data_IF_298444356140
#
_entry.id   IF_298444356140
#
_cell.length_a   1.000
_cell.length_b   1.000
_cell.length_c   1.000
_cell.angle_alpha   90.00
_cell.angle_beta   90.00
_cell.angle_gamma   90.00
#
_symmetry.space_group_name_H-M   'P 1'
#
loop_
_entity.id
_entity.type
_entity.pdbx_description
1 polymer ?
#
# COMPACT_ATOMS: atom_id res chain seq x y z
N UNK A 1 64.01 -63.37 -0.43
CA UNK A 1 64.08 -64.20 -1.76
C UNK A 1 63.94 -63.03 -2.62
N UNK A 2 65.57 -63.31 -3.23
CA UNK A 2 65.60 -62.44 -5.08
C UNK A 2 64.55 -61.63 -5.33
N UNK A 3 65.19 -60.15 -5.62
CA UNK A 3 66.15 -59.66 -7.24
C UNK A 3 64.76 -60.00 -8.42
N UNK A 4 64.61 -58.68 -9.10
CA UNK A 4 65.23 -58.87 -10.26
C UNK A 4 65.72 -57.23 -11.10
N UNK A 5 66.42 -56.81 -10.86
CA UNK A 5 66.62 -55.52 -11.68
C UNK A 5 66.58 -55.72 -13.38
N UNK A 6 66.12 -54.86 -14.03
CA UNK A 6 66.14 -54.74 -15.63
C UNK A 6 66.33 -53.21 -16.28
N UNK A 7 67.41 -52.51 -16.07
CA UNK A 7 68.16 -51.98 -17.31
C UNK A 7 67.10 -51.00 -18.17
N UNK A 8 67.63 -50.20 -18.44
CA UNK A 8 67.32 -48.80 -19.46
C UNK A 8 68.13 -48.98 -20.45
N UNK A 9 67.80 -48.41 -21.84
CA UNK A 9 68.98 -48.44 -22.93
C UNK A 9 69.30 -46.97 -23.25
N UNK A 10 70.37 -46.66 -23.48
CA UNK A 10 70.78 -45.27 -23.79
C UNK A 10 70.31 -44.94 -25.22
N UNK A 11 70.12 -43.49 -25.57
CA UNK A 11 71.22 -42.14 -26.46
C UNK A 11 70.94 -42.98 -28.06
N UNK A 12 70.49 -42.06 -28.89
CA UNK A 12 70.98 -41.92 -29.97
C UNK A 12 70.56 -40.71 -30.21
N UNK A 13 71.81 -39.33 -30.49
CA UNK A 13 71.76 -37.86 -31.27
C UNK A 13 71.41 -38.40 -32.90
N UNK A 14 70.15 -37.40 -32.80
CA UNK A 14 70.44 -36.66 -34.50
C UNK A 14 70.02 -35.50 -34.22
N UNK A 15 70.70 -34.56 -35.31
CA UNK A 15 70.97 -33.19 -35.50
C UNK A 15 69.86 -33.40 -36.52
N UNK A 16 68.79 -32.05 -36.41
CA UNK A 16 68.00 -32.04 -37.59
C UNK A 16 67.86 -30.47 -37.98
N UNK A 17 67.90 -30.21 -38.95
CA UNK A 17 67.91 -29.61 -40.13
C UNK A 17 66.62 -28.58 -39.66
N UNK A 18 67.03 -26.83 -39.42
CA UNK A 18 65.40 -26.32 -39.64
C UNK A 18 65.28 -26.38 -41.41
N UNK A 19 63.95 -26.66 -41.48
CA UNK A 19 63.01 -26.04 -42.63
C UNK A 19 62.13 -24.50 -41.92
N UNK A 20 61.90 -23.64 -43.12
CA UNK A 20 60.86 -22.91 -42.55
C UNK A 20 59.80 -22.99 -42.06
N UNK A 21 59.03 -22.21 -40.93
CA UNK A 21 57.69 -22.09 -40.77
C UNK A 21 56.66 -21.82 -41.59
N UNK A 22 55.77 -22.53 -41.78
CA UNK A 22 54.58 -21.90 -42.68
C UNK A 22 53.89 -21.01 -41.90
N UNK A 23 53.00 -19.62 -42.50
CA UNK A 23 52.30 -18.69 -41.90
C UNK A 23 51.09 -19.26 -41.45
N UNK A 24 50.90 -18.98 -40.23
CA UNK A 24 49.67 -19.84 -39.33
C UNK A 24 48.76 -18.57 -39.13
N UNK A 25 47.12 -19.29 -39.93
CA UNK A 25 46.15 -18.95 -39.84
C UNK A 25 45.62 -18.05 -38.97
N UNK A 26 44.96 -16.66 -38.67
CA UNK A 26 44.46 -16.28 -37.48
C UNK A 26 43.44 -17.22 -36.96
N UNK A 27 43.38 -17.23 -35.75
CA UNK A 27 42.73 -18.23 -35.25
C UNK A 27 41.15 -16.87 -34.93
N UNK A 28 39.45 -17.84 -34.90
CA UNK A 28 38.59 -17.39 -34.60
C UNK A 28 38.58 -16.21 -33.48
N UNK A 29 38.02 -14.80 -33.83
CA UNK A 29 37.80 -13.88 -32.57
C UNK A 29 36.73 -15.09 -31.58
N UNK A 30 37.05 -14.22 -30.51
CA UNK A 30 35.87 -15.04 -29.49
C UNK A 30 34.75 -14.16 -29.33
N UNK A 31 33.74 -14.45 -28.99
CA UNK A 31 31.86 -14.01 -29.35
C UNK A 31 32.20 -12.89 -28.11
N UNK A 32 32.19 -11.59 -28.80
CA UNK A 32 32.03 -10.19 -28.28
C UNK A 32 30.96 -10.59 -26.96
N UNK A 33 31.70 -10.04 -25.91
CA UNK A 33 30.51 -10.32 -24.47
C UNK A 33 29.39 -9.02 -24.95
N UNK A 34 27.58 -9.48 -24.42
CA UNK A 34 27.06 -8.39 -24.78
C UNK A 34 27.87 -7.18 -23.60
N UNK A 35 26.89 -5.90 -24.45
CA UNK A 35 27.12 -4.65 -24.42
C UNK A 35 26.24 -4.76 -22.89
N UNK A 36 26.81 -4.94 -21.63
CA UNK A 36 25.79 -3.95 -20.51
C UNK A 36 24.62 -3.21 -21.05
N UNK A 37 23.59 -3.26 -20.41
CA UNK A 37 22.31 -2.34 -20.75
C UNK A 37 22.71 -0.65 -20.70
N UNK A 38 22.35 0.05 -20.90
CA UNK A 38 23.06 1.70 -20.59
C UNK A 38 22.45 1.99 -19.40
N UNK A 39 23.50 1.96 -18.35
CA UNK A 39 23.01 2.97 -16.72
C UNK A 39 22.16 4.06 -17.08
N UNK A 40 21.20 3.77 -16.29
CA UNK A 40 20.14 4.86 -16.07
C UNK A 40 20.43 6.25 -15.53
N UNK A 41 20.41 6.82 -16.50
CA UNK A 41 21.15 8.75 -16.10
C UNK A 41 20.69 8.62 -14.58
N UNK A 42 21.53 9.23 -13.69
CA UNK A 42 21.16 9.42 -12.41
C UNK A 42 19.88 10.49 -12.24
N UNK A 43 19.20 10.52 -11.16
CA UNK A 43 18.30 10.67 -10.86
C UNK A 43 18.20 12.61 -10.68
N UNK A 44 17.46 13.26 -11.40
CA UNK A 44 18.02 14.68 -11.47
C UNK A 44 17.77 15.78 -9.75
N UNK A 45 17.13 15.24 -9.09
CA UNK A 45 16.90 15.38 -7.89
C UNK A 45 17.98 15.06 -6.76
N UNK A 46 18.65 15.60 -6.11
CA UNK A 46 19.48 15.34 -4.42
C UNK A 46 18.56 14.33 -3.89
N UNK A 47 18.92 13.16 -3.35
CA UNK A 47 17.81 12.22 -2.47
C UNK A 47 17.36 12.87 -1.45
N UNK A 48 17.75 13.96 -0.75
CA UNK A 48 17.26 14.38 0.71
C UNK A 48 16.25 15.08 0.20
N UNK A 49 15.62 15.49 -1.32
CA UNK A 49 14.91 16.11 -1.38
C UNK A 49 13.22 15.56 -2.23
N UNK A 50 13.45 13.42 -1.97
CA UNK A 50 12.92 12.91 -2.34
C UNK A 50 11.70 12.48 -1.30
N UNK A 51 10.13 12.53 -1.67
CA UNK A 51 9.04 12.15 -0.83
C UNK A 51 9.73 10.77 -1.04
N UNK A 52 8.72 10.47 0.50
CA UNK A 52 8.73 8.91 0.90
C UNK A 52 8.00 7.87 0.25
N UNK A 53 7.00 8.56 -0.78
CA UNK A 53 6.70 7.43 -1.74
C UNK A 53 7.77 7.33 -3.38
N UNK A 54 8.53 8.51 -3.59
CA UNK A 54 9.27 8.50 -3.96
C UNK A 54 10.59 8.31 -3.96
N UNK A 55 10.74 8.09 -2.89
CA UNK A 55 12.18 6.67 -1.95
C UNK A 55 11.99 5.20 -2.00
N UNK A 56 10.81 5.23 -1.68
CA UNK A 56 10.18 3.77 -2.11
C UNK A 56 10.22 3.07 -3.24
N UNK A 57 9.63 4.18 -4.07
CA UNK A 57 9.77 3.70 -5.61
C UNK A 57 11.14 3.56 -6.39
N UNK A 58 12.32 4.35 -5.47
CA UNK A 58 13.69 4.20 -5.57
C UNK A 58 14.46 3.03 -5.47
N UNK A 59 14.40 2.93 -4.21
CA UNK A 59 14.27 1.59 -3.51
C UNK A 59 13.77 -0.04 -4.17
N UNK A 60 12.76 0.51 -4.68
CA UNK A 60 11.92 -1.29 -5.51
C UNK A 60 12.89 -0.99 -7.05
N UNK A 61 13.20 0.47 -7.96
CA UNK A 61 14.04 0.33 -8.72
C UNK A 61 15.22 0.14 -8.79
N UNK A 62 16.08 0.18 -7.60
CA UNK A 62 17.52 -0.25 -7.51
C UNK A 62 17.82 -1.36 -6.93
N UNK A 63 16.82 -2.20 -6.38
CA UNK A 63 16.63 -3.49 -5.86
C UNK A 63 16.06 -4.47 -6.43
N UNK A 64 16.38 -5.23 -7.49
CA UNK A 64 16.03 -6.56 -8.46
C UNK A 64 16.10 -7.28 -7.56
N UNK A 65 14.63 -7.93 -7.26
CA UNK A 65 14.91 -9.29 -6.35
C UNK A 65 15.71 -10.57 -6.98
N UNK A 66 15.93 -10.49 -8.24
CA UNK A 66 16.94 -11.83 -9.08
C UNK A 66 18.25 -10.99 -9.06
N UNK A 67 18.61 -10.04 -8.12
CA UNK A 67 20.43 -10.11 -8.07
C UNK A 67 20.84 -10.74 -6.19
N UNK A 68 19.69 -11.19 -5.92
CA UNK A 68 20.27 -12.00 -4.50
C UNK A 68 21.15 -13.36 -5.24
N UNK A 69 22.18 -13.21 -5.36
CA UNK A 69 23.23 -14.25 -5.28
C UNK A 69 22.76 -14.96 -4.10
N UNK A 70 22.35 -16.08 -4.07
CA UNK A 70 21.97 -17.41 -2.97
C UNK A 70 23.73 -17.05 -2.12
N UNK A 71 23.14 -16.12 -0.97
CA UNK A 71 24.37 -15.77 0.23
C UNK A 71 24.73 -16.95 0.99
N UNK A 72 25.70 -17.77 0.55
CA UNK A 72 26.17 -18.41 1.40
C UNK A 72 25.80 -18.94 2.83
N UNK A 73 25.11 -19.39 3.12
CA UNK A 73 24.37 -19.49 4.61
C UNK A 73 25.55 -19.67 5.66
N UNK A 74 26.69 -19.68 5.82
CA UNK A 74 27.97 -20.14 6.37
C UNK A 74 28.63 -18.29 6.88
N UNK A 75 28.24 -17.10 6.74
CA UNK A 75 28.68 -15.66 7.62
C UNK A 75 28.16 -16.13 9.18
N UNK A 76 29.23 -16.00 9.61
CA UNK A 76 29.39 -16.48 11.47
C UNK A 76 29.26 -14.51 11.83
N UNK A 77 28.49 -14.46 12.06
CA UNK A 77 28.40 -12.98 13.00
C UNK A 77 28.55 -12.91 14.16
N UNK A 78 29.38 -12.24 15.12
CA UNK A 78 29.81 -11.89 16.18
C UNK A 78 28.76 -12.37 17.17
N UNK A 79 29.04 -13.28 18.51
CA UNK A 79 28.34 -13.78 19.21
C UNK A 79 27.71 -12.26 20.27
N UNK A 80 28.66 -11.25 20.14
CA UNK A 80 28.14 -10.24 20.78
C UNK A 80 28.06 -8.91 20.15
N UNK A 81 27.03 -8.80 20.04
CA UNK A 81 26.28 -7.40 19.33
C UNK A 81 25.55 -6.12 19.48
N UNK A 82 25.96 -5.03 19.51
CA UNK A 82 25.01 -3.92 19.68
C UNK A 82 23.36 -4.31 19.49
N UNK A 83 22.72 -4.12 20.32
CA UNK A 83 21.03 -4.05 20.22
C UNK A 83 19.83 -2.87 19.87
N UNK A 84 19.27 -3.02 18.88
CA UNK A 84 18.09 -1.68 18.77
C UNK A 84 17.03 -2.30 19.04
N UNK A 85 16.36 -1.78 19.96
CA UNK A 85 14.94 -1.87 20.20
C UNK A 85 13.62 -1.49 19.31
N UNK A 86 12.79 -2.59 18.65
CA UNK A 86 11.93 -1.66 17.84
C UNK A 86 10.38 -1.57 18.30
N UNK A 87 9.52 -0.94 18.43
CA UNK A 87 8.46 -0.14 18.98
C UNK A 87 7.39 -0.92 18.87
N UNK A 88 6.86 -0.96 17.47
CA UNK A 88 5.39 -1.75 16.77
C UNK A 88 5.65 -2.52 15.57
N UNK A 89 6.98 -3.38 16.03
CA UNK A 89 6.68 -4.41 14.78
C UNK A 89 7.68 -5.26 14.68
N UNK A 90 7.72 -6.50 14.12
CA UNK A 90 8.50 -7.46 13.95
C UNK A 90 9.23 -8.17 12.78
N UNK A 91 11.08 -8.27 12.79
CA UNK A 91 11.37 -7.83 11.51
C UNK A 91 11.84 -9.56 11.52
N UNK A 92 11.93 -10.20 9.82
CA UNK A 92 11.56 -11.70 10.18
C UNK A 92 13.10 -11.89 9.21
N UNK A 93 13.97 -13.07 9.64
CA UNK A 93 14.81 -13.28 7.90
C UNK A 93 14.51 -13.21 7.09
N UNK A 94 15.54 -12.89 5.77
CA UNK A 94 15.67 -12.42 4.70
C UNK A 94 14.58 -11.42 4.31
N UNK A 95 14.72 -10.38 5.04
CA UNK A 95 13.42 -9.30 4.62
C UNK A 95 14.87 -8.02 4.64
N UNK A 96 14.67 -7.35 3.27
CA UNK A 96 15.02 -6.27 3.31
C UNK A 96 14.20 -5.04 3.75
N UNK A 97 14.56 -4.09 4.53
CA UNK A 97 13.85 -3.11 4.98
C UNK A 97 14.40 -2.01 5.41
N UNK A 98 14.15 -0.31 5.35
CA UNK A 98 14.25 0.52 5.88
C UNK A 98 13.73 1.12 7.19
N UNK A 99 14.82 1.16 7.95
CA UNK A 99 14.19 1.60 9.10
C UNK A 99 14.95 3.22 9.24
N UNK A 100 13.95 4.22 10.11
CA UNK A 100 14.58 5.52 10.90
C UNK A 100 14.57 5.41 12.12
N UNK A 101 16.02 4.91 12.64
CA UNK A 101 16.78 5.60 13.94
C UNK A 101 16.46 7.54 14.51
N UNK A 102 16.03 7.22 15.54
CA UNK A 102 16.15 8.78 16.03
C UNK A 102 16.58 8.80 17.40
N UNK A 103 16.45 7.36 17.93
CA UNK A 103 16.78 7.55 19.78
C UNK A 103 18.50 7.65 19.58
N UNK A 104 18.59 8.28 20.73
CA UNK A 104 20.26 8.74 20.73
C UNK A 104 21.13 6.86 21.22
N UNK A 105 20.24 6.38 22.12
CA UNK A 105 20.89 4.73 22.36
C UNK A 105 21.08 4.20 21.06
N UNK A 106 20.13 4.14 19.81
CA UNK A 106 19.94 3.65 18.88
C UNK A 106 20.66 3.93 17.90
N UNK A 107 21.08 5.53 17.82
CA UNK A 107 22.06 6.15 17.22
C UNK A 107 23.37 5.34 17.16
N UNK A 108 23.70 5.40 18.51
CA UNK A 108 24.92 5.19 19.11
C UNK A 108 25.28 3.85 18.84
N UNK A 109 24.43 2.64 18.94
CA UNK A 109 24.74 1.14 18.53
C UNK A 109 24.90 1.09 17.15
N UNK A 110 24.33 1.70 16.11
CA UNK A 110 24.19 2.06 14.59
C UNK A 110 25.68 1.87 14.11
N UNK A 111 25.92 2.75 15.27
CA UNK A 111 27.42 3.64 14.90
C UNK A 111 28.28 2.95 14.83
N UNK A 112 28.11 2.14 16.09
CA UNK A 112 28.89 0.75 16.72
C UNK A 112 29.03 -0.48 15.71
N UNK A 113 27.89 -0.64 15.22
CA UNK A 113 27.57 -1.85 14.13
C UNK A 113 28.53 -1.55 12.79
N UNK A 114 28.05 -0.41 12.55
CA UNK A 114 28.45 0.26 11.40
C UNK A 114 30.26 0.28 11.06
N UNK A 115 30.64 0.59 12.08
CA UNK A 115 32.61 0.80 12.33
C UNK A 115 33.17 -0.36 12.44
N UNK A 116 32.18 -1.54 13.09
CA UNK A 116 32.75 -2.88 12.67
C UNK A 116 32.10 -3.83 11.79
N UNK A 117 31.88 -4.97 11.76
CA UNK A 117 31.13 -6.31 11.64
C UNK A 117 29.68 -5.81 10.55
N UNK A 118 29.04 -4.43 10.98
CA UNK A 118 27.80 -4.09 10.23
C UNK A 118 26.71 -5.09 10.80
N UNK A 119 26.84 -5.98 11.62
CA UNK A 119 25.80 -6.56 12.24
C UNK A 119 24.88 -5.81 13.69
N UNK A 120 24.05 -5.74 13.42
CA UNK A 120 23.07 -5.42 14.23
C UNK A 120 21.72 -6.42 14.95
N UNK A 121 21.78 -6.24 16.00
CA UNK A 121 20.17 -6.92 16.52
C UNK A 121 19.12 -6.32 16.83
N UNK A 122 18.55 -6.61 16.10
CA UNK A 122 16.77 -5.79 16.06
C UNK A 122 15.67 -6.74 17.24
N UNK A 123 15.42 -6.16 17.47
CA UNK A 123 14.24 -6.86 18.76
C UNK A 123 13.24 -6.04 19.10
N UNK A 124 12.00 -6.65 19.20
CA UNK A 124 10.58 -5.76 19.19
C UNK A 124 10.58 -5.52 20.88
N UNK A 125 10.08 -4.49 21.79
CA UNK A 125 8.90 -3.84 22.49
C UNK A 125 8.28 -4.32 22.75
N UNK A 126 7.92 -5.13 24.53
CA UNK A 126 6.49 -5.17 24.71
C UNK A 126 6.21 -4.23 25.02
N UNK A 127 6.36 -3.10 25.49
CA UNK A 127 5.66 -1.57 25.55
C UNK A 127 5.93 -0.82 24.98
N UNK A 128 4.90 -0.32 24.11
CA UNK A 128 5.18 0.61 23.05
C UNK A 128 5.18 2.13 23.12
N UNK A 129 4.77 2.31 24.52
CA UNK A 129 4.59 3.44 24.84
C UNK A 129 5.93 3.90 25.63
N UNK A 130 7.07 2.90 26.06
CA UNK A 130 8.05 3.12 26.78
C UNK A 130 9.44 4.06 25.41
N UNK A 131 9.58 4.89 25.90
CA UNK A 131 10.46 6.14 25.17
C UNK A 131 11.79 5.61 25.25
N UNK A 132 12.49 5.03 26.34
CA UNK A 132 13.88 4.30 26.56
C UNK A 132 13.17 2.95 27.00
N UNK A 133 12.94 1.85 26.56
CA UNK A 133 12.29 0.38 27.01
C UNK A 133 13.40 0.07 27.96
N UNK A 134 13.56 -0.35 29.21
CA UNK A 134 14.21 -1.26 30.51
C UNK A 134 14.44 -2.58 29.67
N UNK A 135 15.06 -3.39 30.25
CA UNK A 135 15.48 -4.86 29.71
C UNK A 135 14.54 -6.02 29.76
N UNK A 136 13.63 -5.74 30.67
CA UNK A 136 12.74 -6.34 30.80
C UNK A 136 11.21 -5.58 30.25
N UNK A 137 11.29 -4.43 28.94
CA UNK A 137 10.31 -4.16 28.68
C UNK A 137 10.72 -4.72 26.46
N UNK A 138 11.67 -5.16 26.50
CA UNK A 138 11.65 -5.95 25.52
C UNK A 138 11.80 -7.28 25.51
N UNK A 139 11.61 -7.94 24.20
CA UNK A 139 11.14 -9.54 23.90
C UNK A 139 12.72 -10.01 24.22
N UNK A 140 12.83 -11.65 24.59
CA UNK A 140 14.10 -12.07 24.54
C UNK A 140 15.12 -12.73 23.31
N UNK A 141 14.18 -12.74 22.25
CA UNK A 141 13.89 -13.29 20.73
C UNK A 141 13.86 -12.01 19.34
N UNK A 142 14.78 -12.25 18.66
CA UNK A 142 14.72 -11.12 17.69
C UNK A 142 15.61 -11.73 16.51
N UNK A 143 15.93 -10.71 15.58
CA UNK A 143 16.85 -11.16 14.31
C UNK A 143 18.26 -10.47 14.23
N UNK A 144 19.38 -11.66 13.38
CA UNK A 144 20.44 -10.40 13.84
C UNK A 144 20.16 -9.71 12.15
N UNK A 145 20.50 -8.71 11.84
CA UNK A 145 20.28 -7.96 10.27
C UNK A 145 22.20 -7.39 10.20
N UNK A 146 22.23 -7.52 8.87
CA UNK A 146 23.23 -6.80 8.29
C UNK A 146 22.67 -5.02 7.88
N UNK A 147 24.06 -4.41 7.99
CA UNK A 147 23.66 -2.54 7.50
C UNK A 147 24.20 -2.89 6.27
N UNK A 148 23.00 -2.63 5.47
CA UNK A 148 23.19 -2.67 3.96
C UNK A 148 23.73 -1.45 3.23
N UNK A 149 22.55 -0.27 3.95
CA UNK A 149 23.33 0.82 3.55
C UNK A 149 22.84 2.56 4.78
N UNK A 150 23.47 3.28 4.99
CA UNK A 150 23.26 3.86 5.86
C UNK A 150 23.00 5.82 5.22
N UNK A 151 21.98 6.46 5.84
CA UNK A 151 22.19 8.05 5.51
C UNK A 151 21.69 8.34 6.55
N UNK A 152 22.56 9.61 6.86
CA UNK A 152 22.21 10.47 7.83
C UNK A 152 21.33 11.40 7.34
N UNK A 153 20.32 12.11 8.18
CA UNK A 153 19.09 13.19 7.79
C UNK A 153 19.09 14.12 8.54
N UNK A 154 19.67 15.66 8.11
CA UNK A 154 20.30 16.51 8.47
C UNK A 154 19.39 16.97 10.08
N UNK A 155 18.36 16.82 10.63
CA UNK A 155 17.55 16.93 11.91
C UNK A 155 18.04 15.82 12.55
N UNK A 156 18.84 14.98 12.50
CA UNK A 156 20.02 13.74 13.13
C UNK A 156 19.23 12.75 13.61
N UNK A 157 18.23 12.39 12.76
CA UNK A 157 17.72 11.07 12.48
C UNK A 157 18.93 9.94 11.61
N UNK A 158 18.57 8.99 11.17
CA UNK A 158 19.55 8.05 10.47
C UNK A 158 18.53 7.10 9.95
N UNK A 159 18.40 7.00 8.02
CA UNK A 159 18.05 5.89 8.08
C UNK A 159 18.85 5.01 7.75
N UNK A 160 18.67 3.76 7.53
CA UNK A 160 19.06 2.83 7.50
C UNK A 160 18.68 1.47 7.03
N UNK A 161 19.42 1.27 5.98
CA UNK A 161 18.76 -0.25 5.24
C UNK A 161 19.40 -1.67 5.45
N UNK A 162 18.42 -2.14 5.96
CA UNK A 162 18.90 -3.85 6.98
C UNK A 162 18.41 -4.71 6.17
N UNK A 163 19.07 -5.86 6.44
CA UNK A 163 18.77 -7.30 5.69
C UNK A 163 18.84 -8.10 6.84
N UNK A 164 17.57 -8.89 7.19
CA UNK A 164 17.67 -9.61 8.65
C UNK A 164 18.48 -11.02 7.95
N UNK A 165 19.12 -11.39 8.55
CA UNK A 165 19.81 -12.74 8.68
C UNK A 165 19.07 -13.92 9.40
N UNK A 166 19.87 -13.81 11.02
CA UNK A 166 19.39 -15.05 11.40
C UNK A 166 18.10 -15.06 12.65
N UNK A 167 17.58 -15.95 13.56
CA UNK A 167 17.35 -15.80 14.25
C UNK A 167 17.85 -15.88 15.66
N UNK A 168 17.99 -15.19 16.55
CA UNK A 168 18.83 -15.62 18.00
C UNK A 168 17.76 -14.91 19.09
N UNK A 169 18.74 -15.66 20.05
CA UNK A 169 17.60 -15.64 21.61
C UNK A 169 19.09 -14.51 22.32
N UNK A 170 18.63 -13.45 23.10
CA UNK A 170 19.04 -12.87 24.31
C UNK A 170 19.66 -13.69 25.30
N UNK A 171 20.97 -14.08 25.11
CA UNK A 171 21.70 -14.76 26.15
C UNK A 171 21.90 -13.49 28.07
N UNK A 172 22.22 -12.64 27.49
CA UNK A 172 22.89 -11.88 28.66
C UNK A 172 23.02 -10.02 28.09
N UNK A 173 22.64 -9.44 28.51
CA UNK A 173 23.28 -7.91 28.87
C UNK A 173 24.64 -7.61 28.74
N UNK A 174 25.44 -7.32 28.31
CA UNK A 174 26.53 -6.78 28.70
C UNK A 174 27.06 -5.55 29.07
N UNK A 175 26.29 -4.72 28.25
CA UNK A 175 26.25 -2.95 28.55
C UNK A 175 24.98 -2.44 27.99
N UNK A 176 24.30 -1.61 28.87
CA UNK A 176 23.00 -0.89 29.08
C UNK A 176 23.31 0.19 28.63
N UNK A 177 24.53 1.17 29.13
CA UNK A 177 25.11 2.48 28.64
C UNK A 177 26.07 2.71 27.54
N UNK A 178 26.61 3.24 26.96
CA UNK A 178 25.86 4.43 26.32
C UNK A 178 25.06 3.36 24.91
N UNK A 179 24.76 2.18 24.62
CA UNK A 179 23.96 1.44 24.06
C UNK A 179 23.92 0.01 25.20
N UNK A 180 22.67 -0.43 24.20
CA UNK A 180 22.69 -2.03 24.44
C UNK A 180 23.80 -2.85 23.59
N UNK A 181 24.44 -3.43 24.49
CA UNK A 181 24.95 -4.77 23.66
C UNK A 181 25.19 -5.93 24.75
N UNK A 182 24.27 -7.17 23.62
CA UNK A 182 24.18 -8.08 24.23
C UNK A 182 24.65 -9.72 23.88
N UNK A 183 24.79 -10.65 24.56
CA UNK A 183 25.73 -11.98 24.12
C UNK A 183 24.13 -12.78 23.36
N UNK A 184 24.23 -13.50 21.72
CA UNK A 184 23.15 -14.33 21.62
C UNK A 184 23.73 -15.25 21.45
N UNK A 185 22.32 -16.06 21.34
CA UNK A 185 22.61 -17.68 20.78
C UNK A 185 21.61 -17.55 19.52
N UNK A 186 22.09 -18.42 18.00
CA UNK A 186 21.13 -19.04 17.02
C UNK A 186 20.41 -19.91 17.84
N UNK A 187 18.97 -19.47 17.19
CA UNK A 187 18.11 -20.35 17.45
C UNK A 187 18.19 -21.27 16.09
N UNK A 188 18.70 -22.22 16.34
CA UNK A 188 17.96 -23.40 15.26
C UNK A 188 16.67 -23.46 14.34
N UNK A 189 16.67 -23.35 13.39
CA UNK A 189 15.16 -23.71 12.05
C UNK A 189 15.78 -25.23 12.28
N UNK A 190 14.28 -25.98 13.36
CA UNK A 190 13.97 -27.41 12.81
C UNK A 190 12.83 -27.36 11.48
N UNK A 191 13.33 -27.94 10.56
CA UNK A 191 13.12 -28.15 9.35
C UNK A 191 12.18 -29.58 9.75
N UNK A 192 11.12 -29.65 9.32
CA UNK A 192 10.55 -31.33 9.11
C UNK A 192 10.11 -31.24 7.80
N UNK A 193 10.87 -31.98 6.21
CA UNK A 193 10.75 -32.30 5.80
C UNK A 193 9.61 -33.58 5.43
N UNK A 194 8.46 -33.64 5.76
CA UNK A 194 7.44 -34.40 6.16
C UNK A 194 6.05 -34.12 5.00
N UNK A 195 5.48 -34.82 4.69
CA UNK A 195 3.75 -34.75 4.09
C UNK A 195 2.90 -33.86 4.38
N UNK A 196 2.90 -33.90 5.45
CA UNK A 196 2.19 -32.99 6.43
C UNK A 196 2.73 -31.42 6.84
N UNK A 197 3.83 -31.41 7.03
CA UNK A 197 4.43 -30.02 6.24
C UNK A 197 4.00 -29.74 5.66
N UNK A 198 4.68 -30.36 4.24
CA UNK A 198 4.36 -29.95 2.79
C UNK A 198 2.64 -29.29 2.30
N UNK A 199 2.08 -30.53 2.94
CA UNK A 199 0.75 -29.83 3.10
C UNK A 199 0.17 -29.13 3.69
N UNK A 200 0.48 -28.55 4.45
CA UNK A 200 0.48 -27.31 5.32
C UNK A 200 0.81 -26.03 4.54
N UNK A 201 1.99 -26.28 4.43
CA UNK A 201 2.36 -25.15 3.09
C UNK A 201 1.81 -24.59 2.16
N UNK A 202 1.24 -25.65 1.36
CA UNK A 202 0.21 -25.41 -0.03
C UNK A 202 -0.97 -24.94 0.58
N UNK A 203 -1.62 -25.21 1.96
CA UNK A 203 -2.26 -24.50 2.75
C UNK A 203 -2.28 -23.40 2.96
N UNK A 204 -1.57 -22.86 3.82
CA UNK A 204 -1.12 -21.52 3.95
C UNK A 204 -0.75 -20.69 2.72
N UNK A 205 -0.25 -21.23 1.58
CA UNK A 205 -0.28 -20.50 0.46
C UNK A 205 -1.52 -19.91 -0.31
N UNK A 206 -2.53 -21.15 -0.38
CA UNK A 206 -3.99 -20.94 -0.75
C UNK A 206 -4.54 -19.69 0.22
N UNK A 207 -4.42 -20.05 1.57
CA UNK A 207 -5.18 -18.72 2.55
C UNK A 207 -4.13 -17.45 2.27
N UNK A 208 -3.08 -17.20 1.95
CA UNK A 208 -2.51 -16.27 1.94
C UNK A 208 -3.36 -15.39 0.57
N UNK A 209 -3.12 -15.86 -0.42
CA UNK A 209 -3.67 -15.53 -1.57
C UNK A 209 -5.49 -15.43 -2.02
N UNK A 210 -5.93 -15.97 -1.01
CA UNK A 210 -7.51 -15.49 -0.11
C UNK A 210 -7.29 -14.29 0.36
N UNK A 211 -6.20 -14.01 1.48
CA UNK A 211 -6.51 -12.83 1.69
C UNK A 211 -5.98 -11.98 0.66
N UNK A 212 -4.58 -11.57 -0.14
CA UNK A 212 -4.12 -10.78 -1.11
C UNK A 212 -5.39 -10.32 -1.90
N UNK A 213 -6.34 -11.35 -2.58
CA UNK A 213 -7.63 -11.06 -3.29
C UNK A 213 -8.19 -10.12 -2.61
N UNK A 214 -8.57 -10.17 -1.16
CA UNK A 214 -9.46 -9.41 -0.67
C UNK A 214 -8.84 -8.04 0.84
N UNK A 215 -7.72 -8.26 0.14
CA UNK A 215 -6.77 -6.82 0.95
C UNK A 215 -6.42 -5.99 -0.20
N UNK A 216 -6.89 -5.17 -0.44
CA UNK A 216 -6.53 -3.83 -1.86
C UNK A 216 -4.71 -3.46 -1.21
N UNK A 217 -4.75 -3.40 -0.02
CA UNK A 217 -3.33 -2.60 0.80
C UNK A 217 -2.03 -3.71 0.58
N UNK A 218 -2.94 -4.92 0.12
CA UNK A 218 -1.36 -6.27 -0.14
C UNK A 218 -1.14 -6.47 -2.01
N UNK A 219 0.05 -5.63 -2.20
CA UNK A 219 0.42 -5.88 -4.00
C UNK A 219 0.33 -7.23 -4.16
N UNK A 220 0.15 -7.25 -5.47
CA UNK A 220 0.10 -8.12 -5.96
C UNK A 220 1.32 -9.20 -6.31
N UNK A 221 2.68 -8.47 -6.12
CA UNK A 221 4.04 -9.24 -6.35
C UNK A 221 3.96 -9.49 -4.75
N UNK A 222 3.45 -9.48 -3.65
CA UNK A 222 4.25 -10.57 -2.96
C UNK A 222 3.42 -11.77 -2.61
N UNK A 223 2.35 -12.06 -4.09
CA UNK A 223 2.08 -13.51 -4.28
C UNK A 223 3.19 -14.19 -4.84
N UNK A 224 4.12 -13.29 -5.71
CA UNK A 224 4.90 -13.96 -6.82
C UNK A 224 5.78 -14.44 -5.82
N UNK A 225 6.51 -13.26 -4.58
CA UNK A 225 7.53 -13.66 -3.13
C UNK A 225 7.10 -14.73 -2.55
N UNK A 226 6.00 -15.07 -2.16
CA UNK A 226 5.26 -16.43 -1.93
C UNK A 226 5.11 -17.62 -2.42
N UNK A 227 5.30 -17.37 -4.10
CA UNK A 227 5.01 -19.07 -4.92
C UNK A 227 6.45 -19.12 -4.95
N UNK A 228 7.77 -18.33 -5.25
CA UNK A 228 8.85 -18.29 -5.11
C UNK A 228 9.77 -18.87 -4.19
N UNK A 229 8.93 -19.24 -2.76
CA UNK A 229 9.17 -19.94 -1.85
C UNK A 229 8.82 -21.21 -1.74
N UNK A 230 10.41 -21.69 -1.70
CA UNK A 230 10.44 -23.34 -1.69
C UNK A 230 10.25 -23.96 -0.42
N UNK A 231 11.00 -23.21 0.47
CA UNK A 231 11.23 -23.50 1.97
C UNK A 231 10.22 -23.27 3.50
N UNK A 232 9.08 -24.38 3.71
CA UNK A 232 8.48 -24.07 4.68
C UNK A 232 8.82 -23.35 5.46
N UNK A 233 10.08 -23.54 6.04
CA UNK A 233 10.52 -22.43 7.23
C UNK A 233 10.71 -20.91 6.94
N UNK A 234 11.08 -20.48 5.34
CA UNK A 234 10.77 -19.03 5.00
C UNK A 234 9.35 -18.99 4.41
N UNK A 235 8.91 -19.38 4.09
CA UNK A 235 7.30 -19.26 4.14
C UNK A 235 6.91 -18.62 4.61
N UNK A 236 6.42 -19.00 6.13
CA UNK A 236 6.45 -18.18 7.41
C UNK A 236 6.71 -16.52 7.41
N UNK A 237 7.81 -16.76 7.05
CA UNK A 237 9.23 -15.81 7.57
C UNK A 237 8.71 -14.44 5.98
N UNK A 238 8.51 -14.91 5.24
CA UNK A 238 7.78 -14.29 3.61
C UNK A 238 6.53 -13.79 4.02
N UNK A 239 5.37 -14.29 4.59
CA UNK A 239 3.90 -14.13 4.65
C UNK A 239 4.03 -13.16 5.72
N UNK A 240 4.45 -13.39 6.54
CA UNK A 240 3.98 -12.86 8.20
C UNK A 240 3.99 -11.24 8.11
N UNK A 241 5.52 -10.65 7.44
CA UNK A 241 5.12 -8.88 7.34
C UNK A 241 4.19 -8.60 6.47
N UNK A 242 3.50 -9.23 5.63
CA UNK A 242 2.49 -8.95 5.16
C UNK A 242 0.74 -8.35 5.80
N UNK A 243 1.05 -9.26 6.90
CA UNK A 243 0.03 -9.23 7.86
C UNK A 243 -0.07 -7.82 9.03
N UNK A 244 -0.14 -6.63 8.22
CA UNK A 244 0.08 -5.40 8.98
C UNK A 244 -0.62 -4.88 10.10
N UNK A 245 -2.28 -5.80 10.20
CA UNK A 245 -2.93 -5.40 11.26
C UNK A 245 -2.51 -6.96 12.84
N UNK A 246 -1.61 -7.36 12.20
CA UNK A 246 -1.14 -8.16 13.46
C UNK A 246 -0.48 -7.50 14.46
N UNK A 247 -0.90 -8.04 15.58
CA UNK A 247 -0.25 -7.48 16.58
C UNK A 247 0.71 -7.74 16.95
N UNK A 248 2.11 -6.88 17.23
CA UNK A 248 3.33 -7.32 17.79
C UNK A 248 3.45 -8.85 18.51
N UNK A 249 2.87 -9.18 19.44
CA UNK A 249 2.83 -9.62 20.80
C UNK A 249 2.66 -11.93 19.11
N UNK A 250 1.65 -11.59 18.60
CA UNK A 250 1.38 -12.48 17.84
C UNK A 250 2.84 -12.56 16.60
N UNK A 251 3.22 -11.60 15.91
CA UNK A 251 4.51 -11.27 15.35
C UNK A 251 5.42 -12.50 15.83
N UNK A 252 5.54 -11.82 17.33
CA UNK A 252 6.95 -12.47 17.72
C UNK A 252 6.60 -13.58 17.83
N UNK A 253 5.13 -14.01 18.63
CA UNK A 253 5.49 -15.97 18.34
C UNK A 253 5.28 -16.10 16.89
N UNK A 254 5.15 -16.18 16.15
CA UNK A 254 5.63 -16.70 14.99
C UNK A 254 7.00 -16.40 15.03
N UNK A 255 7.51 -15.86 15.50
CA UNK A 255 9.37 -15.16 15.54
C UNK A 255 9.98 -16.50 16.39
N UNK A 256 9.51 -16.87 17.82
CA UNK A 256 10.01 -17.14 18.42
C UNK A 256 9.75 -18.72 18.09
N UNK A 257 8.97 -19.39 17.41
CA UNK A 257 8.89 -20.54 17.44
C UNK A 257 9.47 -21.51 16.33
N UNK A 258 10.55 -22.53 16.42
CA UNK A 258 11.50 -22.38 16.17
C UNK A 258 11.40 -24.03 15.46
N UNK A 259 10.16 -25.15 15.22
CA UNK A 259 9.23 -25.77 14.79
C UNK A 259 8.25 -25.40 13.85
N UNK A 260 9.09 -25.70 12.58
CA UNK A 260 8.56 -25.02 10.85
C UNK A 260 7.12 -25.40 10.95
N UNK A 261 6.47 -26.51 11.22
CA UNK A 261 5.27 -27.43 11.10
C UNK A 261 4.45 -26.20 12.74
N UNK A 262 4.72 -26.22 13.51
CA UNK A 262 3.82 -25.30 14.59
C UNK A 262 3.99 -23.84 14.05
N UNK A 263 5.04 -23.37 13.38
CA UNK A 263 5.11 -22.04 12.76
C UNK A 263 4.20 -21.84 11.95
N UNK A 264 3.82 -22.33 10.72
CA UNK A 264 2.88 -22.87 9.16
C UNK A 264 1.38 -23.18 10.01
N UNK A 265 1.96 -23.63 11.18
CA UNK A 265 0.00 -24.07 11.67
C UNK A 265 -0.39 -22.91 12.72
N UNK A 266 0.25 -22.10 13.21
CA UNK A 266 0.12 -20.89 13.68
C UNK A 266 -0.37 -19.75 13.14
N UNK A 267 0.57 -19.71 11.69
CA UNK A 267 0.28 -18.40 10.79
C UNK A 267 -1.23 -18.90 9.94
N UNK A 268 -1.58 -20.19 9.60
CA UNK A 268 -2.09 -20.73 8.99
C UNK A 268 -4.05 -20.28 10.04
N UNK A 269 -3.67 -20.39 11.19
CA UNK A 269 -4.87 -20.00 12.08
C UNK A 269 -4.88 -18.46 11.88
N UNK A 270 -3.57 -17.86 11.82
CA UNK A 270 -3.72 -16.08 11.88
C UNK A 270 -4.53 -15.67 10.65
N UNK A 271 -4.14 -16.18 9.29
CA UNK A 271 -4.87 -16.24 7.88
C UNK A 271 -6.25 -16.23 8.35
N UNK A 272 -7.07 -17.83 8.76
CA UNK A 272 -8.13 -17.93 8.53
C UNK A 272 -8.74 -16.58 8.80
N UNK A 273 -8.26 -16.38 10.46
CA UNK A 273 -8.69 -14.88 11.05
C UNK A 273 -8.68 -13.40 10.23
N UNK A 274 -8.02 -13.40 9.70
CA UNK A 274 -7.59 -12.27 8.82
C UNK A 274 -8.43 -12.31 7.47
N UNK A 275 -8.67 -13.50 6.65
CA UNK A 275 -9.61 -13.97 5.66
C UNK A 275 -10.79 -13.66 6.46
N UNK A 276 -11.70 -14.01 7.82
CA UNK A 276 -12.76 -13.73 8.47
C UNK A 276 -13.12 -12.72 8.55
N UNK A 277 -12.25 -11.72 8.96
CA UNK A 277 -12.28 -10.02 9.35
C UNK A 277 -12.43 -9.15 8.05
N UNK A 278 -11.70 -9.92 6.38
CA UNK A 278 -11.88 -8.77 5.62
C UNK A 278 -12.99 -9.01 4.93
N UNK A 279 -13.60 -10.32 5.33
CA UNK A 279 -15.06 -10.73 4.68
C UNK A 279 -16.27 -9.84 5.05
N UNK A 280 -16.24 -9.90 6.62
CA UNK A 280 -17.09 -9.07 7.48
C UNK A 280 -16.75 -7.84 6.99
N UNK A 281 -15.57 -7.25 6.77
CA UNK A 281 -15.35 -5.41 6.10
C UNK A 281 -15.72 -5.68 5.11
N UNK A 282 -15.80 -5.92 3.73
CA UNK A 282 -16.10 -6.62 2.53
C UNK A 282 -18.05 -5.98 2.99
N UNK A 283 -18.53 -7.01 3.61
CA UNK A 283 -19.75 -6.95 3.96
C UNK A 283 -20.90 -5.73 4.67
N UNK A 284 -20.07 -5.38 5.37
CA UNK A 284 -20.42 -3.70 5.76
C UNK A 284 -20.23 -2.68 5.05
N UNK A 285 -19.19 -2.67 4.38
CA UNK A 285 -19.07 -1.71 3.08
C UNK A 285 -20.00 -2.48 2.18
N UNK A 286 -20.10 -3.03 1.93
CA UNK A 286 -21.33 -3.19 0.71
C UNK A 286 -22.25 -2.60 1.25
N UNK A 287 -22.84 -3.13 2.18
CA UNK A 287 -24.13 -2.43 3.17
C UNK A 287 -23.97 -1.16 3.31
N UNK A 288 -22.86 -0.67 4.11
CA UNK A 288 -22.90 1.07 3.60
C UNK A 288 -23.50 1.70 2.46
N UNK A 289 -22.32 1.16 1.21
CA UNK A 289 -22.70 1.79 0.14
C UNK A 289 -24.00 1.38 -0.60
N UNK A 290 -24.79 0.23 -0.63
CA UNK A 290 -26.36 0.26 -0.62
C UNK A 290 -26.80 1.21 0.30
N UNK A 291 -27.03 1.18 1.34
CA UNK A 291 -27.88 2.30 2.41
C UNK A 291 -27.58 3.75 1.76
N UNK A 292 -26.28 3.73 1.29
CA UNK A 292 -26.17 5.26 0.97
C UNK A 292 -26.86 5.62 -0.09
N UNK A 293 -26.81 4.71 -1.09
CA UNK A 293 -27.48 4.80 -2.55
C UNK A 293 -28.83 5.02 -2.41
N UNK A 294 -29.65 4.12 -1.60
CA UNK A 294 -30.52 4.48 -1.29
C UNK A 294 -31.21 5.15 -0.62
N UNK A 295 -30.78 6.14 -0.01
CA UNK A 295 -30.51 7.35 0.55
C UNK A 295 -30.52 8.41 -0.60
N UNK A 296 -29.89 8.59 -1.04
CA UNK A 296 -29.19 9.63 -2.42
C UNK A 296 -30.59 9.35 -3.56
N UNK A 297 -30.88 8.39 -3.86
CA UNK A 297 -32.07 8.03 -4.53
C UNK A 297 -33.34 8.66 -3.90
N UNK A 298 -33.34 8.48 -2.88
CA UNK A 298 -35.13 8.81 -1.96
C UNK A 298 -35.20 10.10 -1.56
N UNK A 299 -33.42 11.30 -1.39
CA UNK A 299 -33.60 12.11 -1.93
C UNK A 299 -34.01 12.71 -3.09
N UNK A 300 -33.43 12.48 -3.98
CA UNK A 300 -33.86 12.73 -5.16
C UNK A 300 -35.30 12.54 -5.94
N UNK A 301 -35.67 11.57 -5.54
CA UNK A 301 -36.74 11.35 -5.84
C UNK A 301 -38.18 12.32 -5.31
N UNK A 302 -37.50 12.45 -3.94
CA UNK A 302 -38.47 13.73 -2.83
C UNK A 302 -38.26 15.03 -3.10
N UNK A 303 -37.42 15.23 -4.38
CA UNK A 303 -36.69 17.25 -4.78
C UNK A 303 -37.64 16.81 -6.05
N UNK A 304 -37.26 15.74 -7.37
CA UNK A 304 -38.23 15.67 -8.00
C UNK A 304 -39.39 15.83 -8.01
N UNK A 305 -40.52 14.68 -6.75
CA UNK A 305 -41.66 15.00 -6.53
C UNK A 305 -42.34 17.12 -5.88
N UNK A 306 -41.38 17.06 -4.91
CA UNK A 306 -41.82 18.30 -4.79
C UNK A 306 -41.72 19.46 -5.92
N UNK A 307 -40.95 19.72 -7.19
CA UNK A 307 -40.68 20.08 -8.37
C UNK A 307 -42.28 20.03 -8.92
N UNK A 308 -42.04 18.88 -9.07
CA UNK A 308 -43.40 18.44 -10.11
C UNK A 308 -45.22 18.94 -9.04
N UNK A 309 -44.83 18.91 -7.76
CA UNK A 309 -46.00 19.43 -7.19
C UNK A 309 -46.21 20.92 -6.94
N UNK A 310 -44.67 21.58 -7.33
CA UNK A 310 -44.98 23.22 -6.79
C UNK A 310 -45.29 23.62 -8.89
N UNK A 311 -44.98 22.61 -9.72
CA UNK A 311 -45.45 23.01 -11.43
C UNK A 311 -46.70 22.70 -11.20
N UNK A 312 -47.58 21.94 -10.57
CA UNK A 312 -49.03 21.83 -10.68
C UNK A 312 -50.12 22.56 -9.74
N UNK A 313 -49.21 22.87 -8.91
CA UNK A 313 -49.78 24.22 -7.68
C UNK A 313 -49.68 25.72 -8.76
N UNK A 314 -48.75 25.85 -9.31
CA UNK A 314 -48.56 26.98 -9.85
C UNK A 314 -49.20 27.05 -11.25
N UNK A 315 -49.72 26.05 -12.14
CA UNK A 315 -50.69 25.96 -12.78
C UNK A 315 -52.06 26.16 -12.23
N UNK A 316 -52.60 25.27 -11.25
CA UNK A 316 -53.88 25.53 -10.60
C UNK A 316 -54.07 27.00 -9.94
N UNK A 317 -53.14 27.99 -9.24
CA UNK A 317 -53.25 29.30 -8.86
C UNK A 317 -53.01 30.34 -10.63
N UNK A 318 -52.52 29.81 -11.39
CA UNK A 318 -53.02 30.78 -12.51
C UNK A 318 -54.41 30.64 -13.50
N UNK A 319 -54.94 28.82 -13.06
CA UNK A 319 -55.93 28.75 -13.36
C UNK A 319 -56.87 29.86 -13.27
N UNK A 320 -56.82 29.99 -11.39
CA UNK A 320 -58.06 30.59 -10.81
C UNK A 320 -58.02 31.68 -11.09
N UNK A 321 -56.54 32.80 -10.99
CA UNK A 321 -56.44 33.95 -11.68
C UNK A 321 -57.16 34.20 -12.57
N UNK A 322 -56.96 33.82 -13.94
CA UNK A 322 -57.55 33.66 -14.99
C UNK A 322 -59.24 33.76 -15.08
N UNK A 323 -59.51 33.17 -14.67
CA UNK A 323 -60.97 32.96 -14.09
C UNK A 323 -61.66 34.06 -13.41
N UNK A 324 -60.91 34.63 -12.77
CA UNK A 324 -61.43 35.92 -11.91
C UNK A 324 -60.88 37.10 -12.79
N UNK A 325 -60.19 36.81 -13.46
CA UNK A 325 -59.98 38.18 -14.27
C UNK A 325 -61.53 38.50 -15.20
N UNK A 326 -61.87 37.17 -15.89
CA UNK A 326 -62.88 37.22 -16.96
C UNK A 326 -64.08 37.37 -15.86
N UNK A 327 -64.26 37.02 -14.62
CA UNK A 327 -65.81 37.70 -14.05
C UNK A 327 -65.69 39.02 -13.71
N UNK A 328 -64.46 39.64 -13.50
CA UNK A 328 -64.47 40.97 -12.79
C UNK A 328 -64.42 41.84 -14.41
N UNK A 329 -63.95 41.38 -15.47
CA UNK A 329 -63.97 41.86 -16.56
C UNK A 329 -65.72 42.30 -17.41
N UNK A 330 -66.60 40.94 -16.93
CA UNK A 330 -67.69 40.54 -17.00
C UNK A 330 -69.04 41.92 -16.48
N UNK A 331 -68.67 41.73 -15.13
CA UNK A 331 -69.20 42.61 -14.36
C UNK A 331 -68.94 44.05 -13.49
N UNK A 332 -67.64 44.58 -14.48
CA UNK A 332 -67.21 45.84 -14.68
C UNK A 332 -68.09 46.82 -15.67
N UNK A 333 -68.68 46.56 -16.11
CA UNK A 333 -69.84 47.27 -17.12
C UNK A 333 -68.99 48.33 -18.22
N UNK A 334 -68.05 47.90 -18.32
CA UNK A 334 -67.36 48.27 -19.45
C UNK A 334 -68.06 48.44 -21.14
N UNK A 335 -67.55 49.38 -21.79
CA UNK A 335 -68.02 49.12 -23.28
C UNK A 335 -67.87 47.84 -23.94
N UNK A 336 -68.39 47.66 -24.89
CA UNK A 336 -68.07 46.42 -25.93
C UNK A 336 -66.60 46.18 -26.06
N UNK A 337 -66.17 47.19 -26.78
CA UNK A 337 -64.30 47.59 -27.45
C UNK A 337 -63.34 47.26 -26.34
N UNK A 338 -63.68 48.02 -25.08
CA UNK A 338 -62.91 48.00 -24.26
C UNK A 338 -63.14 46.22 -23.59
N UNK A 339 -64.42 45.81 -23.33
CA UNK A 339 -64.06 44.44 -22.98
C UNK A 339 -63.61 43.40 -23.88
N UNK A 340 -63.65 43.54 -25.25
CA UNK A 340 -62.59 42.53 -26.24
C UNK A 340 -61.51 42.77 -26.19
N UNK A 341 -60.78 44.25 -26.27
CA UNK A 341 -59.58 44.49 -25.72
C UNK A 341 -59.03 43.94 -24.28
N UNK A 342 -59.89 44.15 -23.36
CA UNK A 342 -59.28 42.93 -21.63
C UNK A 342 -59.27 41.69 -22.08
N UNK A 343 -60.50 41.15 -23.26
CA UNK A 343 -60.49 39.45 -23.51
C UNK A 343 -59.15 39.02 -24.13
N UNK A 344 -59.00 39.79 -25.07
CA UNK A 344 -57.58 39.39 -26.05
C UNK A 344 -56.43 39.65 -25.32
N UNK A 345 -56.12 41.26 -24.54
CA UNK A 345 -55.11 40.77 -23.28
C UNK A 345 -55.42 39.26 -22.36
N UNK A 346 -56.03 39.29 -21.60
CA UNK A 346 -55.88 37.94 -20.91
C UNK A 346 -56.02 36.94 -21.38
N UNK A 347 -56.63 36.61 -22.60
CA UNK A 347 -55.43 35.29 -23.24
C UNK A 347 -54.51 35.37 -23.62
N UNK A 348 -53.81 36.45 -23.88
CA UNK A 348 -52.29 36.52 -23.94
C UNK A 348 -51.60 36.53 -23.28
N UNK A 349 -51.95 37.19 -22.06
CA UNK A 349 -51.68 36.28 -20.67
C UNK A 349 -51.52 34.92 -20.26
N UNK A 350 -52.96 34.38 -20.29
CA UNK A 350 -53.14 32.95 -20.53
C UNK A 350 -52.13 32.23 -21.09
N UNK A 351 -51.43 32.26 -22.35
CA UNK A 351 -50.42 31.93 -23.15
C UNK A 351 -49.22 32.23 -22.80
N UNK A 352 -49.14 32.88 -21.71
CA UNK A 352 -47.12 33.16 -21.85
C UNK A 352 -46.68 32.67 -20.56
N UNK A 353 -45.48 32.25 -20.75
CA UNK A 353 -44.64 31.25 -19.89
C UNK A 353 -44.32 32.24 -18.69
N UNK A 354 -44.89 31.02 -17.73
CA UNK A 354 -44.80 32.29 -16.02
C UNK A 354 -43.07 32.17 -15.49
N UNK A 355 -42.30 32.87 -15.14
CA UNK A 355 -42.18 34.35 -14.92
C UNK A 355 -42.15 35.02 -15.92
N UNK A 356 -42.98 35.84 -17.26
CA UNK A 356 -42.87 36.47 -18.01
C UNK A 356 -42.67 37.85 -17.74
N UNK A 357 -41.77 39.36 -17.55
CA UNK A 357 -41.50 40.45 -17.23
C UNK A 357 -42.66 40.98 -18.32
N UNK A 358 -43.27 40.87 -18.76
CA UNK A 358 -44.41 41.31 -20.08
C UNK A 358 -45.87 41.11 -19.55
N UNK A 359 -45.79 39.92 -18.31
CA UNK A 359 -46.91 39.62 -17.87
C UNK A 359 -47.31 39.99 -16.97
N UNK A 360 -46.67 40.85 -15.73
CA UNK A 360 -47.20 42.08 -14.86
C UNK A 360 -47.33 43.20 -15.42
N UNK A 361 -47.39 43.81 -16.95
CA UNK A 361 -47.66 45.10 -17.60
C UNK A 361 -49.20 44.51 -17.91
N UNK A 362 -49.02 43.36 -18.03
CA UNK A 362 -50.38 42.73 -18.64
C UNK A 362 -51.77 43.18 -17.44
N UNK A 363 -51.20 42.64 -16.43
CA UNK A 363 -52.48 42.01 -15.00
C UNK A 363 -52.33 43.55 -14.69
N UNK A 364 -51.42 44.79 -14.51
CA UNK A 364 -51.28 45.93 -14.10
C UNK A 364 -52.25 46.60 -15.22
N UNK A 365 -52.17 47.12 -16.32
CA UNK A 365 -53.00 46.87 -17.51
C UNK A 365 -54.59 46.26 -17.34
N UNK A 366 -55.10 45.43 -16.94
CA UNK A 366 -56.45 44.05 -16.74
C UNK A 366 -56.77 44.97 -15.10
N UNK A 367 -55.66 45.16 -14.21
CA UNK A 367 -56.31 45.71 -12.90
C UNK A 367 -56.83 47.18 -13.21
N UNK A 368 -56.12 47.74 -14.43
CA UNK A 368 -56.26 49.25 -14.10
C UNK A 368 -58.17 49.34 -14.54
N UNK A 369 -58.04 48.96 -16.20
CA UNK A 369 -59.09 48.64 -16.82
C UNK A 369 -60.24 48.24 -15.99
N UNK A 370 -60.13 46.86 -15.23
CA UNK A 370 -61.60 47.03 -14.52
C UNK A 370 -62.24 47.31 -13.33
N UNK A 371 -60.65 48.55 -12.55
CA UNK A 371 -61.30 49.67 -11.51
C UNK A 371 -61.46 50.79 -12.10
N UNK A 372 -61.99 50.83 -13.23
CA UNK A 372 -62.50 52.04 -13.76
C UNK A 372 -63.89 52.36 -13.86
N UNK A 373 -64.55 53.50 -13.04
CA UNK A 373 -65.36 53.56 -12.91
C UNK A 373 -66.84 53.49 -14.22
N UNK A 374 -66.41 52.51 -14.91
CA UNK A 374 -67.65 52.70 -16.33
C UNK A 374 -69.10 53.03 -16.77
N UNK A 375 -69.86 52.77 -15.65
CA UNK A 375 -71.06 53.17 -15.35
C UNK A 375 -70.97 54.46 -14.72
N UNK A 376 -70.19 55.20 -14.29
CA UNK A 376 -70.62 56.40 -13.90
C UNK A 376 -69.93 57.43 -14.71
N UNK A 377 -70.99 58.91 -14.85
CA UNK A 377 -70.90 59.78 -15.85
C UNK A 377 -70.90 61.01 -14.98
N UNK A 378 -70.20 62.08 -15.22
CA UNK A 378 -70.13 63.07 -14.56
C UNK A 378 -71.26 64.13 -14.64
N UNK A 379 -72.06 63.99 -13.71
CA UNK A 379 -73.34 65.03 -14.04
C UNK A 379 -72.78 66.32 -14.74
N UNK A 380 -73.43 66.70 -16.09
CA UNK A 380 -73.73 68.24 -16.49
C UNK A 380 -73.66 69.36 -15.64
#
# INVERSE_FOLDING_TARGET
MKRNLGRLPRIGNHVLVATPRKVSEPMPRAPKKPKAPPIAEPATKPIDQLSDDEMDTLLRTVFHPDDVEEADNDKKFATTLPLLPIRDQVYFPHMIFPLLVGREKSVRALEDAAAKDRHIFLIAQKNIHAEEPEPEDIYDVGIVAEIMQILRVPDGTVRVMLEGMERCRVLKYLQVEPFYQVELEPIPTVETKDLPTEALMRSVVKQFEDVVAMNKNIQPEAMLNVLNTEEPGRLADVITPYLRQMRVPAQQEILETSDVGERLHKLSVILKKEAEILEIQKNIRTRVEKEMGDTQREFLLREQMKIIQQELGERSESGSEMDAYRARIQESGMPEEAAEKALKELGRLEKMPFPAPEGVVIRTYLDTLVSLPWAKSTPD
#
